data_IF_043656327770
#
_entry.id   IF_043656327770
#
_cell.length_a   1.000
_cell.length_b   1.000
_cell.length_c   1.000
_cell.angle_alpha   90.00
_cell.angle_beta   90.00
_cell.angle_gamma   90.00
#
_symmetry.space_group_name_H-M   'P 1'
#
loop_
_entity.id
_entity.type
_entity.pdbx_description
1 polymer ?
#
# COMPACT_ATOMS: atom_id res chain seq x y z
N UNK A 1 -8.34 -5.33 -8.24
CA UNK A 1 -8.74 -4.06 -7.85
C UNK A 1 -9.96 -3.98 -8.79
N UNK A 2 -9.99 -4.55 -9.80
CA UNK A 2 -11.51 -4.33 -10.63
C UNK A 2 -12.51 -4.35 -10.18
N UNK A 3 -12.30 -6.10 -9.73
CA UNK A 3 -12.89 -6.91 -8.82
C UNK A 3 -14.15 -6.12 -8.09
N UNK A 4 -13.37 -5.28 -7.16
CA UNK A 4 -13.59 -4.41 -5.93
C UNK A 4 -14.68 -2.94 -6.37
N UNK A 5 -14.89 -2.88 -7.66
CA UNK A 5 -15.20 -1.92 -8.42
C UNK A 5 -16.51 -2.24 -9.31
N UNK A 6 -16.79 -2.97 -9.06
CA UNK A 6 -17.43 -3.95 -10.75
C UNK A 6 -19.10 -3.50 -10.03
N UNK A 7 -19.12 -3.59 -8.88
CA UNK A 7 -20.48 -3.35 -8.26
C UNK A 7 -20.50 -2.10 -7.56
N UNK A 8 -19.96 -1.09 -8.24
CA UNK A 8 -19.94 0.10 -7.90
C UNK A 8 -21.30 1.02 -8.24
N UNK A 9 -21.97 1.61 -7.64
CA UNK A 9 -23.29 2.15 -8.09
C UNK A 9 -23.45 3.02 -9.27
N UNK A 10 -23.95 3.07 -10.18
CA UNK A 10 -23.79 4.23 -11.29
C UNK A 10 -23.06 4.04 -12.15
N UNK A 11 -22.33 2.53 -12.38
CA UNK A 11 -21.20 2.61 -13.26
C UNK A 11 -20.24 3.13 -13.16
N UNK A 12 -20.06 4.00 -12.04
CA UNK A 12 -18.95 5.05 -11.49
C UNK A 12 -17.37 3.96 -10.76
N UNK A 13 -17.63 2.69 -11.11
CA UNK A 13 -16.50 1.83 -10.69
C UNK A 13 -15.25 1.73 -11.56
N UNK A 14 -16.21 2.34 -13.04
CA UNK A 14 -15.10 2.24 -14.36
C UNK A 14 -14.20 3.41 -13.98
N UNK A 15 -14.93 4.65 -13.64
CA UNK A 15 -14.29 5.74 -13.62
C UNK A 15 -13.03 5.54 -12.29
N UNK A 16 -13.43 5.16 -10.95
CA UNK A 16 -12.51 4.85 -9.81
C UNK A 16 -11.31 3.82 -10.54
N UNK A 17 -11.56 3.11 -11.47
CA UNK A 17 -10.38 1.82 -12.14
C UNK A 17 -9.66 3.01 -12.52
N UNK A 18 -9.93 4.29 -13.40
CA UNK A 18 -9.53 4.87 -14.67
C UNK A 18 -8.66 5.53 -13.86
N UNK A 19 -8.90 6.15 -12.82
CA UNK A 19 -8.63 7.39 -11.86
C UNK A 19 -6.98 6.62 -11.15
N UNK A 20 -7.13 5.48 -10.77
CA UNK A 20 -5.91 4.69 -10.43
C UNK A 20 -5.08 4.24 -11.48
N UNK A 21 -5.47 4.25 -12.35
CA UNK A 21 -4.57 4.01 -13.45
C UNK A 21 -3.66 5.05 -14.32
N UNK A 22 -4.53 6.31 -14.40
CA UNK A 22 -4.03 7.20 -15.22
C UNK A 22 -3.06 8.03 -13.84
N UNK A 23 -3.79 8.23 -12.70
CA UNK A 23 -3.13 9.25 -11.48
C UNK A 23 -2.41 8.21 -10.84
N UNK A 24 -3.14 7.45 -10.05
CA UNK A 24 -1.72 7.31 -8.69
C UNK A 24 -0.63 6.62 -9.75
N UNK A 25 -1.05 5.24 -10.61
CA UNK A 25 0.00 4.09 -11.25
C UNK A 25 0.56 5.28 -12.34
N UNK A 26 -0.05 6.23 -12.83
CA UNK A 26 0.48 6.87 -13.96
C UNK A 26 0.98 8.13 -13.86
N UNK A 27 0.85 9.26 -12.66
CA UNK A 27 0.98 10.32 -12.81
C UNK A 27 1.76 10.14 -11.38
N UNK A 28 1.31 9.78 -10.43
CA UNK A 28 2.57 9.35 -9.37
C UNK A 28 3.50 8.84 -9.09
N UNK A 29 3.01 7.28 -9.83
CA UNK A 29 4.32 6.08 -9.76
C UNK A 29 5.18 6.40 -10.59
N UNK A 30 5.08 7.14 -11.45
CA UNK A 30 6.28 7.25 -12.88
C UNK A 30 7.40 8.60 -12.78
N UNK A 31 6.66 9.52 -11.91
CA UNK A 31 7.24 10.86 -11.86
C UNK A 31 8.39 10.73 -11.39
N UNK A 32 9.25 11.53 -11.22
CA UNK A 32 10.97 11.53 -11.01
C UNK A 32 11.18 11.71 -9.95
N UNK A 33 12.02 11.67 -9.35
CA UNK A 33 12.23 12.21 -7.64
C UNK A 33 12.82 11.04 -6.46
N UNK A 34 12.18 10.01 -6.88
CA UNK A 34 11.99 9.03 -6.10
C UNK A 34 12.16 7.70 -6.26
N UNK A 35 13.14 6.80 -6.61
CA UNK A 35 12.92 5.47 -7.01
C UNK A 35 11.83 4.22 -6.51
N UNK A 36 11.74 3.18 -7.40
CA UNK A 36 10.76 2.51 -7.23
C UNK A 36 10.12 2.06 -5.79
N UNK A 37 11.84 1.44 -5.28
CA UNK A 37 11.40 0.68 -4.21
C UNK A 37 11.07 1.48 -3.16
N UNK A 38 11.59 2.81 -2.77
CA UNK A 38 11.24 4.09 -2.27
C UNK A 38 10.05 4.40 -2.07
N UNK A 39 9.19 4.33 -3.16
CA UNK A 39 7.90 4.77 -3.25
C UNK A 39 6.67 3.89 -2.86
N UNK A 40 7.21 2.81 -3.09
CA UNK A 40 6.52 1.32 -2.70
C UNK A 40 6.51 1.07 -1.02
N UNK A 41 7.92 1.48 -0.50
CA UNK A 41 8.22 1.93 0.78
C UNK A 41 7.29 2.48 1.77
N UNK A 42 7.11 3.61 1.35
CA UNK A 42 6.30 5.04 1.60
C UNK A 42 4.94 4.49 1.08
N UNK A 43 3.97 4.26 0.03
CA UNK A 43 2.73 3.63 0.46
C UNK A 43 2.70 2.95 1.16
N UNK A 44 3.46 1.73 1.54
CA UNK A 44 2.68 0.97 3.01
C UNK A 44 2.68 1.46 4.19
N UNK A 45 3.65 2.56 4.41
CA UNK A 45 3.33 2.96 5.22
C UNK A 45 2.42 4.10 5.97
N UNK A 46 1.99 4.85 4.29
CA UNK A 46 0.19 5.63 4.42
C UNK A 46 -0.23 4.46 4.49
N UNK A 47 -0.51 3.74 3.84
CA UNK A 47 -2.00 2.46 4.17
C UNK A 47 -1.60 1.36 5.48
N UNK A 48 -0.14 1.45 5.83
CA UNK A 48 -0.19 0.81 7.50
C UNK A 48 -0.74 2.01 8.28
N UNK A 49 -0.62 3.35 8.35
CA UNK A 49 -1.35 4.39 9.19
C UNK A 49 -2.65 4.68 9.20
N UNK A 50 -3.49 4.57 7.96
CA UNK A 50 -4.30 4.27 7.39
C UNK A 50 -5.72 3.45 8.11
N UNK A 51 -4.68 2.30 7.94
CA UNK A 51 -5.23 0.84 8.13
C UNK A 51 -6.48 0.20 7.11
N UNK A 52 -5.45 0.73 5.90
CA UNK A 52 -6.15 0.44 4.44
C UNK A 52 -5.57 -1.45 4.18
N UNK A 53 -6.71 -2.67 4.70
CA UNK A 53 -6.15 -3.45 5.03
C UNK A 53 -5.74 -4.54 3.87
N UNK A 54 -7.49 -4.45 2.64
CA UNK A 54 -6.68 -5.07 1.17
C UNK A 54 -5.65 -4.40 0.55
N UNK A 55 -5.31 -3.11 0.48
CA UNK A 55 -4.27 -2.59 0.02
C UNK A 55 -3.02 -2.79 0.59
N UNK A 56 -2.73 -2.94 1.84
CA UNK A 56 -1.75 -3.24 2.46
C UNK A 56 -1.15 -4.51 1.98
N UNK A 57 -2.04 -5.60 1.64
CA UNK A 57 -1.97 -7.03 1.26
C UNK A 57 -1.46 -7.01 -0.28
N UNK A 58 -1.82 -5.87 -0.54
CA UNK A 58 -1.59 -5.93 -2.20
C UNK A 58 -0.14 -5.09 -2.34
N UNK A 59 -0.09 -4.17 -1.87
CA UNK A 59 1.31 -3.06 -1.60
C UNK A 59 2.25 -4.09 -0.90
N UNK A 60 2.07 -4.95 0.28
CA UNK A 60 3.34 -5.57 0.64
C UNK A 60 3.78 -6.63 -0.57
N UNK A 61 2.99 -7.13 -1.22
CA UNK A 61 3.69 -8.17 -2.34
C UNK A 61 4.59 -7.28 -3.26
N UNK A 62 3.74 -5.82 -3.70
CA UNK A 62 4.81 -5.27 -4.17
C UNK A 62 6.00 -4.95 -3.89
N UNK A 63 5.71 -4.38 -2.79
CA UNK A 63 7.23 -4.05 -1.93
C UNK A 63 8.12 -5.37 -1.82
N UNK A 64 8.03 -6.66 -1.84
CA UNK A 64 8.78 -7.85 -1.91
C UNK A 64 9.09 -7.80 -3.52
N UNK A 65 8.52 -7.59 -4.55
CA UNK A 65 8.57 -7.70 -5.79
C UNK A 65 9.55 -6.51 -6.38
N UNK A 66 9.74 -5.72 -5.78
CA UNK A 66 10.58 -4.72 -5.96
C UNK A 66 11.78 -4.53 -4.99
N UNK A 67 11.97 -5.68 -4.24
CA UNK A 67 13.07 -5.75 -3.42
C UNK A 67 13.18 -5.42 -1.79
N UNK A 68 12.41 -5.07 -1.74
CA UNK A 68 11.98 -4.50 -0.17
C UNK A 68 11.45 -5.73 0.38
N UNK A 69 12.78 -5.83 1.50
CA UNK A 69 12.81 -7.52 2.48
C UNK A 69 11.53 -6.95 3.34
N UNK A 70 11.16 -8.43 3.80
CA UNK A 70 10.18 -8.21 5.17
C UNK A 70 10.87 -7.43 5.78
N UNK A 71 12.43 -7.40 6.57
CA UNK A 71 12.73 -6.78 7.49
C UNK A 71 12.93 -5.60 7.53
N UNK A 72 12.79 -4.99 6.47
CA UNK A 72 12.40 -3.73 5.73
C UNK A 72 11.15 -3.28 6.54
N UNK A 73 10.48 -3.85 6.20
CA UNK A 73 8.59 -3.49 5.74
C UNK A 73 8.64 -3.34 7.62
N UNK A 74 9.40 -4.56 8.16
CA UNK A 74 8.88 -4.87 9.84
C UNK A 74 9.74 -3.34 10.51
N UNK A 75 10.94 -3.18 10.12
CA UNK A 75 11.38 -1.61 10.35
C UNK A 75 10.42 -0.63 10.23
N UNK A 76 10.07 -0.24 8.92
CA UNK A 76 9.17 0.78 8.88
C UNK A 76 7.64 0.45 9.44
N UNK A 77 7.40 -0.20 9.95
CA UNK A 77 5.99 -0.32 10.65
C UNK A 77 6.00 0.06 12.33
N UNK A 78 7.23 -0.57 12.82
CA UNK A 78 8.14 0.41 13.92
C UNK A 78 7.75 1.30 14.26
N UNK A 79 8.42 2.05 13.23
CA UNK A 79 9.06 3.37 13.02
C UNK A 79 7.52 4.35 12.87
N UNK A 80 6.59 3.80 12.39
CA UNK A 80 5.12 4.39 12.53
C UNK A 80 4.41 3.93 13.92
N UNK A 81 4.73 3.33 14.86
CA UNK A 81 4.42 2.96 16.43
C UNK A 81 3.87 3.65 17.05
N UNK A 82 4.73 4.71 17.16
CA UNK A 82 4.92 5.57 18.23
C UNK A 82 3.24 6.77 17.60
N UNK A 83 2.81 6.61 16.25
CA UNK A 83 1.88 7.73 15.72
C UNK A 83 0.44 6.61 15.33
N UNK A 84 0.60 5.47 15.85
CA UNK A 84 -0.57 4.39 15.28
C UNK A 84 -0.86 3.86 16.54
N UNK A 85 0.11 3.53 17.63
CA UNK A 85 -0.08 2.77 18.40
C UNK A 85 -0.04 1.22 18.32
N UNK A 86 0.18 0.37 19.57
CA UNK A 86 0.65 -0.60 19.23
C UNK A 86 -0.81 -1.79 18.93
N UNK A 87 -1.83 -1.86 18.58
CA UNK A 87 -3.11 -2.23 17.98
C UNK A 87 -2.61 -2.36 16.63
N UNK A 88 -2.91 -1.10 15.83
CA UNK A 88 -2.59 -1.00 14.82
C UNK A 88 -1.54 -1.45 13.81
N UNK A 89 0.06 -1.08 14.94
CA UNK A 89 0.89 -1.65 14.60
C UNK A 89 1.11 -3.49 14.34
N UNK A 90 0.52 -4.14 15.42
CA UNK A 90 0.89 -5.29 15.80
C UNK A 90 -0.03 -6.12 14.34
N UNK A 91 -1.42 -5.50 13.80
CA UNK A 91 -2.11 -6.03 12.85
C UNK A 91 -1.17 -5.96 11.67
N UNK A 92 -0.39 -5.30 11.40
CA UNK A 92 1.00 -4.86 10.21
C UNK A 92 1.64 -5.78 10.41
N UNK A 93 2.30 -6.50 11.58
CA UNK A 93 3.26 -6.58 11.67
C UNK A 93 2.73 -8.46 11.26
N UNK A 94 1.40 -8.46 11.82
CA UNK A 94 0.85 -9.90 11.76
C UNK A 94 0.86 -10.39 10.20
N UNK A 95 0.49 -9.20 9.14
CA UNK A 95 0.44 -9.34 7.54
C UNK A 95 1.95 -9.80 7.35
N UNK A 96 2.37 -9.11 7.69
CA UNK A 96 4.08 -9.22 7.01
C UNK A 96 4.46 -10.53 7.47
N UNK A 97 4.45 -11.02 8.47
CA UNK A 97 5.31 -12.02 9.18
C UNK A 97 4.15 -13.56 8.04
N UNK A 98 3.05 -13.18 7.94
CA UNK A 98 2.25 -14.69 7.03
C UNK A 98 2.58 -14.30 5.64
N UNK A 99 3.12 -13.35 4.96
CA UNK A 99 3.49 -13.45 3.87
C UNK A 99 4.40 -14.09 3.10
#
# INVERSE_FOLDING_TARGET
>A
MKEFLKDVPGGMGTNVARFLTEVHFGDFQTRSGLNTQTRELLTFCVLTVIGAEPQLQSHLQANLKVGNSKETLTAAVIQCMPYIGFPAAIKVLDIIKKA
#
